data_IF_111364863872
#
_entry.id   IF_111364863872
#
_cell.length_a   1.000
_cell.length_b   1.000
_cell.length_c   1.000
_cell.angle_alpha   90.00
_cell.angle_beta   90.00
_cell.angle_gamma   90.00
#
_symmetry.space_group_name_H-M   'P 1'
#
loop_
_entity.id
_entity.type
_entity.pdbx_description
1 polymer ?
#
# COMPACT_ATOMS: atom_id res chain seq x y z
N UNK A 1 28.60 -9.84 -47.49
CA UNK A 1 26.77 -9.46 -47.67
C UNK A 1 26.19 -8.71 -46.72
N UNK A 2 26.29 -7.86 -47.07
CA UNK A 2 26.18 -6.73 -46.39
C UNK A 2 23.94 -6.37 -46.16
N UNK A 3 23.53 -7.06 -44.74
CA UNK A 3 22.24 -6.91 -44.87
C UNK A 3 22.30 -5.35 -43.91
N UNK A 4 21.82 -4.52 -44.94
CA UNK A 4 21.73 -3.05 -44.95
C UNK A 4 19.74 -3.26 -44.14
N UNK A 5 19.93 -3.03 -42.71
CA UNK A 5 18.71 -2.61 -42.22
C UNK A 5 18.10 -1.38 -42.69
N UNK A 6 17.51 -1.34 -43.59
CA UNK A 6 16.53 -0.22 -44.01
C UNK A 6 15.47 0.06 -43.14
N UNK A 7 15.78 1.38 -42.18
CA UNK A 7 15.05 1.86 -40.79
C UNK A 7 13.77 2.37 -41.88
N UNK A 8 12.69 2.46 -42.09
CA UNK A 8 12.04 3.26 -43.30
C UNK A 8 11.91 4.51 -41.83
N UNK A 9 12.52 6.17 -42.57
CA UNK A 9 12.16 7.23 -41.96
C UNK A 9 10.93 7.48 -41.41
N UNK A 10 9.72 6.56 -40.79
CA UNK A 10 8.72 7.04 -40.58
C UNK A 10 8.13 6.05 -39.51
N UNK A 11 9.16 4.83 -39.22
CA UNK A 11 8.94 3.63 -38.67
C UNK A 11 9.67 4.03 -36.81
N UNK A 12 9.02 4.61 -35.76
CA UNK A 12 9.93 4.56 -34.11
C UNK A 12 9.51 3.54 -33.75
N UNK A 13 10.27 2.40 -33.09
CA UNK A 13 10.26 1.10 -32.10
C UNK A 13 10.79 1.80 -30.41
N UNK A 14 9.85 1.24 -29.38
CA UNK A 14 9.84 1.30 -28.21
C UNK A 14 10.29 0.66 -27.42
N UNK A 15 11.33 0.37 -27.02
CA UNK A 15 11.71 -0.65 -26.42
C UNK A 15 11.61 -1.01 -24.95
N UNK A 16 10.07 -1.67 -24.34
CA UNK A 16 9.80 -1.17 -23.15
C UNK A 16 10.63 -1.65 -22.04
N UNK A 17 11.12 -2.84 -22.46
CA UNK A 17 12.71 -3.09 -21.08
C UNK A 17 13.82 -2.33 -20.67
N UNK A 18 13.92 -1.81 -22.26
CA UNK A 18 15.16 -1.13 -22.13
C UNK A 18 14.74 0.56 -21.86
N UNK A 19 13.42 1.40 -21.86
CA UNK A 19 13.13 2.28 -21.91
C UNK A 19 13.90 2.92 -23.00
N UNK A 20 13.85 2.91 -23.92
CA UNK A 20 14.67 3.39 -25.41
C UNK A 20 13.82 3.54 -26.63
N UNK A 21 13.26 4.78 -27.06
CA UNK A 21 12.38 4.96 -28.47
C UNK A 21 13.97 5.48 -29.48
N UNK A 22 13.70 4.41 -30.42
CA UNK A 22 14.57 4.41 -31.60
C UNK A 22 13.73 4.91 -33.00
N UNK A 23 13.87 6.32 -33.01
CA UNK A 23 13.22 7.40 -34.31
C UNK A 23 13.81 6.68 -35.34
N UNK A 24 13.05 6.68 -36.64
CA UNK A 24 13.61 6.10 -37.72
C UNK A 24 14.67 7.63 -38.68
N UNK A 25 14.56 8.46 -38.02
CA UNK A 25 16.30 9.25 -38.41
C UNK A 25 17.50 9.16 -37.87
N UNK A 26 17.20 7.63 -37.21
CA UNK A 26 18.77 7.29 -36.32
C UNK A 26 19.20 7.97 -35.10
N UNK A 27 17.85 8.87 -34.73
CA UNK A 27 18.07 9.29 -33.08
C UNK A 27 17.24 8.46 -32.02
N UNK A 28 17.97 8.06 -31.22
CA UNK A 28 18.15 7.60 -29.38
C UNK A 28 17.52 8.42 -28.96
N UNK A 29 16.17 8.08 -28.23
CA UNK A 29 15.77 9.24 -26.88
C UNK A 29 16.01 7.70 -25.97
N UNK A 30 16.82 7.70 -24.81
CA UNK A 30 16.72 7.09 -23.59
C UNK A 30 15.23 7.73 -22.35
N UNK A 31 14.43 6.92 -23.09
CA UNK A 31 13.58 7.82 -21.73
C UNK A 31 13.74 7.60 -20.52
N UNK A 32 14.83 6.38 -19.86
CA UNK A 32 15.30 6.37 -18.73
C UNK A 32 16.32 7.25 -18.22
N UNK A 33 16.98 8.33 -19.02
CA UNK A 33 17.55 9.30 -18.89
C UNK A 33 16.66 10.74 -18.80
N UNK A 34 15.38 10.99 -18.95
CA UNK A 34 14.61 11.51 -18.97
C UNK A 34 14.16 12.12 -16.98
N UNK A 35 14.10 13.60 -17.40
CA UNK A 35 13.33 14.07 -15.48
C UNK A 35 12.42 12.81 -15.41
N UNK A 36 12.36 12.73 -14.17
CA UNK A 36 10.71 12.21 -13.23
C UNK A 36 9.78 13.09 -13.65
N UNK A 37 8.99 11.97 -14.57
CA UNK A 37 7.52 13.30 -14.27
C UNK A 37 6.29 13.10 -13.01
N UNK A 38 6.18 13.98 -12.27
CA UNK A 38 5.06 13.97 -11.47
C UNK A 38 3.79 13.88 -11.96
N UNK A 39 2.79 12.83 -11.50
CA UNK A 39 1.29 13.03 -12.18
C UNK A 39 0.56 12.42 -10.51
N UNK A 40 -0.93 12.70 -10.91
CA UNK A 40 -1.95 12.61 -10.10
C UNK A 40 -2.74 11.16 -10.18
N UNK A 41 -2.48 10.35 -9.86
CA UNK A 41 -3.37 8.64 -10.22
C UNK A 41 -4.31 8.82 -9.13
N UNK A 42 -5.07 9.50 -7.88
CA UNK A 42 -6.17 9.66 -6.92
C UNK A 42 -5.70 10.80 -6.53
N UNK A 43 -7.34 11.30 -5.96
CA UNK A 43 -7.51 12.92 -5.32
C UNK A 43 -7.95 13.71 -6.42
N UNK A 44 -8.61 14.59 -6.29
CA UNK A 44 -8.67 16.03 -6.54
C UNK A 44 -8.81 17.25 -6.00
N UNK A 45 -8.22 17.63 -4.75
CA UNK A 45 -8.22 18.25 -3.80
C UNK A 45 -9.53 18.30 -2.86
N UNK A 46 -10.48 18.15 -3.01
CA UNK A 46 -11.29 17.77 -1.92
C UNK A 46 -11.60 16.62 -1.55
N UNK A 47 -11.90 16.82 0.25
CA UNK A 47 -12.04 16.39 1.26
C UNK A 47 -13.59 14.88 0.65
N UNK A 48 -13.21 13.88 0.67
CA UNK A 48 -14.50 12.92 0.83
C UNK A 48 -15.53 12.83 1.97
N UNK A 49 -16.74 12.41 2.14
CA UNK A 49 -17.15 12.32 3.56
C UNK A 49 -16.88 10.77 4.34
N UNK A 50 -16.42 10.90 5.52
CA UNK A 50 -16.16 9.85 6.28
C UNK A 50 -16.84 8.73 5.88
N UNK A 51 -17.85 8.58 5.33
CA UNK A 51 -19.07 7.48 4.93
C UNK A 51 -18.47 6.44 3.51
N UNK A 52 -17.66 7.27 2.37
CA UNK A 52 -17.05 7.01 1.55
C UNK A 52 -17.98 6.49 0.25
N UNK A 53 -19.69 6.69 0.55
CA UNK A 53 -20.64 6.16 -0.68
C UNK A 53 -20.57 5.57 -1.54
N UNK A 54 -18.96 6.62 -2.56
CA UNK A 54 -18.68 6.50 -3.41
C UNK A 54 -17.31 5.99 -4.10
N UNK A 55 -16.47 5.34 -3.03
CA UNK A 55 -15.22 5.32 -3.20
C UNK A 55 -14.81 4.32 -4.05
N UNK A 56 -15.59 3.50 -4.51
CA UNK A 56 -15.28 2.11 -5.27
C UNK A 56 -15.64 2.75 -6.92
N UNK A 57 -14.87 2.65 -7.55
CA UNK A 57 -14.90 2.98 -9.30
C UNK A 57 -13.23 3.13 -9.71
N UNK A 58 -13.31 4.12 -10.40
CA UNK A 58 -11.94 5.11 -11.22
C UNK A 58 -10.98 5.58 -10.37
N UNK A 59 -10.01 5.22 -9.84
CA UNK A 59 -9.32 6.19 -9.17
C UNK A 59 -9.12 7.51 -9.75
N UNK A 60 -9.17 7.78 -10.76
CA UNK A 60 -8.67 9.28 -11.31
C UNK A 60 -9.40 9.81 -11.04
N UNK A 61 -9.59 11.70 -10.20
CA UNK A 61 -10.35 12.16 -9.68
C UNK A 61 -10.91 11.93 -8.40
N UNK A 62 -10.83 10.31 -8.30
CA UNK A 62 -11.67 9.65 -6.95
C UNK A 62 -10.84 10.60 -5.66
N UNK A 63 -11.92 11.06 -4.72
CA UNK A 63 -11.93 11.64 -3.37
C UNK A 63 -10.71 10.93 -2.96
N UNK A 64 -9.97 11.87 -1.79
CA UNK A 64 -9.77 11.23 -0.97
C UNK A 64 -9.67 11.82 0.39
N UNK A 65 -9.59 11.64 1.83
CA UNK A 65 -10.38 12.60 3.13
C UNK A 65 -8.66 12.56 3.58
N UNK A 66 -7.48 11.59 4.10
CA UNK A 66 -5.77 12.06 4.31
C UNK A 66 -5.42 11.26 4.33
N UNK A 67 -4.62 11.05 3.10
CA UNK A 67 -3.77 9.44 3.04
C UNK A 67 -2.93 9.63 4.09
N UNK A 68 -2.32 8.89 4.69
CA UNK A 68 -2.00 8.90 6.18
C UNK A 68 -0.90 7.54 5.64
N UNK A 69 -1.10 6.48 4.79
CA UNK A 69 0.20 5.71 4.64
C UNK A 69 -0.23 5.20 3.04
N UNK A 70 0.86 3.56 2.17
CA UNK A 70 1.14 3.71 1.38
C UNK A 70 2.03 2.74 1.45
N UNK A 71 1.41 1.05 0.70
CA UNK A 71 2.21 0.01 0.52
C UNK A 71 1.66 -0.88 -1.05
N UNK A 72 2.77 -1.41 -1.77
CA UNK A 72 3.14 -1.76 -3.44
C UNK A 72 2.07 -3.28 -2.66
N UNK A 73 1.53 -3.73 -3.50
CA UNK A 73 1.30 -5.53 -3.90
C UNK A 73 2.46 -5.80 -4.73
N UNK A 74 2.53 -7.30 -4.85
CA UNK A 74 3.07 -7.34 -5.78
C UNK A 74 2.42 -7.82 -6.92
N UNK A 75 1.15 -7.86 -6.69
CA UNK A 75 0.56 -7.56 -7.97
C UNK A 75 0.35 -6.59 -8.82
N UNK A 76 1.25 -5.15 -8.44
CA UNK A 76 1.31 -3.83 -9.25
C UNK A 76 0.38 -3.33 -8.26
N UNK A 77 -0.84 -3.42 -7.31
CA UNK A 77 -1.58 -2.61 -6.53
C UNK A 77 -1.23 -1.47 -5.39
N UNK A 78 -1.62 -0.64 -5.51
CA UNK A 78 -1.03 0.06 -4.31
C UNK A 78 -2.45 0.52 -3.22
N UNK A 79 -1.85 -0.37 -2.06
CA UNK A 79 -2.76 0.16 -0.93
C UNK A 79 -2.52 1.70 -0.04
N UNK A 80 -3.75 2.46 -0.17
CA UNK A 80 -3.77 3.44 0.19
C UNK A 80 -4.80 3.45 1.75
N UNK A 81 -3.31 3.98 2.61
CA UNK A 81 -4.17 4.27 3.57
C UNK A 81 -4.93 5.74 3.98
N UNK A 82 -6.46 5.50 3.46
CA UNK A 82 -6.95 7.12 3.39
C UNK A 82 -7.96 7.11 4.77
N UNK A 83 -7.36 7.54 5.80
CA UNK A 83 -7.74 8.00 6.99
C UNK A 83 -8.17 6.40 7.69
N UNK A 84 -9.92 6.64 7.85
CA UNK A 84 -10.61 5.79 8.37
C UNK A 84 -10.80 4.70 7.14
N UNK A 85 -10.04 4.43 6.06
CA UNK A 85 -10.38 3.51 4.84
C UNK A 85 -8.84 3.04 4.34
N UNK A 86 -8.96 1.77 4.49
CA UNK A 86 -8.03 1.31 3.98
C UNK A 86 -8.22 1.13 2.34
N UNK A 87 -7.71 1.57 1.18
CA UNK A 87 -8.43 1.08 0.05
C UNK A 87 -7.44 0.74 -1.53
N UNK A 88 -7.63 -0.11 -2.01
CA UNK A 88 -6.69 -0.75 -2.46
C UNK A 88 -6.65 0.06 -4.37
N UNK A 89 -6.06 0.17 -4.85
CA UNK A 89 -5.85 0.94 -6.43
C UNK A 89 -5.48 -0.31 -7.20
N UNK A 90 -6.02 -0.86 -8.17
CA UNK A 90 -5.75 -1.69 -9.15
C UNK A 90 -4.89 -1.13 -10.24
N UNK A 91 -4.05 -1.99 -10.92
CA UNK A 91 -3.30 -2.24 -12.38
C UNK A 91 -4.15 -1.51 -13.08
N UNK A 92 -5.46 -1.46 -13.53
CA UNK A 92 -6.72 -1.45 -14.07
C UNK A 92 -6.85 0.28 -14.01
N UNK A 93 -6.46 0.78 -13.01
CA UNK A 93 -6.77 1.71 -12.34
C UNK A 93 -8.24 2.38 -11.30
N UNK A 94 -8.71 1.02 -11.14
CA UNK A 94 -9.97 1.07 -10.36
C UNK A 94 -9.77 0.58 -8.90
N UNK A 95 -10.41 1.16 -8.23
CA UNK A 95 -10.17 1.42 -6.35
C UNK A 95 -11.72 0.55 -6.13
N UNK A 96 -10.81 -0.13 -4.55
CA UNK A 96 -11.96 -0.78 -3.35
C UNK A 96 -11.79 -0.64 -2.38
N UNK A 97 -12.34 -0.40 -1.79
CA UNK A 97 -12.19 -0.34 -0.47
C UNK A 97 -11.90 -1.52 0.45
N UNK A 98 -10.92 -1.75 1.24
CA UNK A 98 -10.65 -3.22 1.87
C UNK A 98 -11.01 -3.37 2.96
N UNK A 99 -10.73 -2.12 3.89
CA UNK A 99 -11.43 -2.39 5.26
C UNK A 99 -11.73 -0.71 6.11
N UNK A 100 -12.25 -0.94 6.90
CA UNK A 100 -12.84 0.27 7.39
C UNK A 100 -12.08 0.19 9.39
N UNK A 101 -11.77 1.11 9.75
CA UNK A 101 -11.03 1.15 10.70
C UNK A 101 -11.58 2.54 11.63
N UNK A 102 -11.21 2.52 12.99
CA UNK A 102 -11.86 4.13 13.47
C UNK A 102 -11.92 5.06 13.15
N UNK A 103 -12.69 5.91 13.32
CA UNK A 103 -13.05 7.67 12.89
C UNK A 103 -12.15 8.72 13.62
N UNK A 104 -11.07 7.62 14.47
CA UNK A 104 -10.49 9.04 15.31
C UNK A 104 -9.57 9.48 14.49
N UNK A 105 -9.46 10.98 15.19
CA UNK A 105 -9.05 12.29 14.20
C UNK A 105 -7.22 12.45 14.60
N UNK A 106 -6.85 11.60 15.24
CA UNK A 106 -5.58 11.56 15.96
C UNK A 106 -4.81 10.20 15.27
N UNK A 107 -5.79 9.50 14.29
CA UNK A 107 -5.65 8.26 14.22
C UNK A 107 -3.95 8.02 13.30
N UNK A 108 -3.50 7.54 13.49
CA UNK A 108 -2.26 6.60 13.10
C UNK A 108 -1.98 5.45 12.59
N UNK A 109 -1.87 4.87 11.48
CA UNK A 109 -1.49 3.51 11.33
C UNK A 109 -0.37 3.40 10.09
N UNK A 110 0.45 2.77 9.83
CA UNK A 110 1.13 1.87 8.48
C UNK A 110 0.71 0.60 8.12
N UNK A 111 1.18 0.63 6.78
CA UNK A 111 1.25 -0.75 5.80
C UNK A 111 1.99 -1.33 5.27
N UNK A 112 1.80 -2.68 5.51
CA UNK A 112 2.98 -3.31 4.62
C UNK A 112 2.61 -4.26 3.77
N UNK A 113 3.08 -5.10 2.92
CA UNK A 113 2.48 -6.18 2.64
C UNK A 113 3.73 -7.42 2.10
N UNK A 114 3.35 -8.52 2.64
CA UNK A 114 3.81 -9.68 2.25
C UNK A 114 4.17 -9.97 0.72
N UNK A 115 5.32 -9.89 0.16
CA UNK A 115 6.16 -10.00 -0.92
C UNK A 115 5.81 -11.53 -1.31
N UNK A 116 6.03 -12.62 -0.33
CA UNK A 116 5.90 -13.45 -1.07
C UNK A 116 4.02 -14.39 -1.26
N UNK A 117 2.98 -13.90 -0.49
CA UNK A 117 1.73 -14.30 0.03
C UNK A 117 0.92 -13.02 -0.46
N UNK A 118 1.41 -11.75 -0.29
CA UNK A 118 0.75 -10.67 -1.22
C UNK A 118 -0.79 -10.14 -0.55
N UNK A 119 -0.49 -10.54 1.04
CA UNK A 119 -1.33 -10.23 2.36
C UNK A 119 -0.66 -9.06 2.62
N UNK A 120 -1.91 -8.26 3.08
CA UNK A 120 -1.91 -6.69 3.16
C UNK A 120 -1.59 -6.63 5.35
N UNK A 121 -0.77 -5.84 6.01
CA UNK A 121 -0.39 -5.97 7.59
C UNK A 121 -1.02 -4.68 7.55
N UNK A 122 -1.52 -4.09 8.35
CA UNK A 122 -1.97 -2.80 9.10
C UNK A 122 -1.02 -2.39 10.51
N UNK A 123 -0.31 -1.53 10.84
CA UNK A 123 -0.07 -1.83 12.30
C UNK A 123 -0.85 -0.50 13.06
N UNK A 124 -1.99 -0.28 13.93
CA UNK A 124 -2.62 0.92 14.20
C UNK A 124 -2.12 0.66 15.86
N UNK A 125 -1.53 2.27 15.86
CA UNK A 125 -1.13 2.62 16.91
C UNK A 125 -2.07 2.77 18.29
N UNK A 126 -3.53 2.88 17.34
CA UNK A 126 -3.87 4.08 18.66
C UNK A 126 -4.85 2.47 19.05
N UNK A 127 -5.19 1.20 18.47
CA UNK A 127 -5.78 0.46 18.72
C UNK A 127 -5.02 -0.62 19.66
N UNK A 128 -3.52 -0.38 19.23
CA UNK A 128 -2.11 -1.27 19.90
C UNK A 128 -2.66 -2.72 19.14
N UNK A 129 -2.39 -2.57 17.89
CA UNK A 129 -2.90 -4.10 17.70
C UNK A 129 -2.37 -4.06 16.14
N UNK A 130 -2.30 -5.27 15.43
CA UNK A 130 -1.59 -5.19 14.04
C UNK A 130 -3.09 -6.38 13.66
N UNK A 131 -3.24 -6.27 12.09
CA UNK A 131 -4.29 -6.27 11.49
C UNK A 131 -3.94 -6.95 10.68
N UNK A 132 -4.41 -7.50 9.72
CA UNK A 132 -4.40 -8.94 8.22
C UNK A 132 -5.89 -8.47 7.91
N UNK A 133 -6.14 -8.04 6.57
CA UNK A 133 -7.77 -7.86 6.33
C UNK A 133 -7.44 -9.54 5.82
N UNK A 134 -8.73 -10.49 5.89
CA UNK A 134 -8.96 -11.70 5.14
C UNK A 134 -9.45 -11.68 3.81
N UNK A 135 -10.13 -10.84 3.50
CA UNK A 135 -9.97 -10.03 1.60
C UNK A 135 -9.55 -9.00 1.72
N UNK A 136 -8.85 -8.89 0.44
CA UNK A 136 -8.18 -7.80 -0.69
C UNK A 136 -8.88 -7.31 -1.23
N UNK A 137 -9.95 -7.55 -1.49
CA UNK A 137 -11.12 -7.53 -2.51
C UNK A 137 -12.22 -7.99 -2.31
N UNK A 138 -13.51 -7.42 -2.50
CA UNK A 138 -14.80 -7.89 -2.61
C UNK A 138 -15.62 -8.21 -0.89
N UNK A 139 -15.01 -7.29 -0.12
CA UNK A 139 -15.13 -7.53 1.74
C UNK A 139 -16.87 -7.10 1.48
N UNK A 140 -17.73 -7.94 2.22
CA UNK A 140 -19.14 -7.10 2.26
C UNK A 140 -19.13 -6.62 3.59
N UNK A 141 -18.49 -6.92 4.72
CA UNK A 141 -18.52 -5.81 5.63
C UNK A 141 -16.97 -5.63 5.80
N UNK A 142 -16.73 -4.49 5.62
CA UNK A 142 -15.47 -3.86 6.02
C UNK A 142 -14.82 -3.54 7.11
N UNK A 143 -15.75 -3.76 8.17
CA UNK A 143 -15.03 -3.02 9.82
C UNK A 143 -14.45 -4.91 10.19
N UNK A 144 -15.61 -5.79 10.43
CA UNK A 144 -15.06 -7.23 10.53
C UNK A 144 -14.37 -7.64 9.46
N UNK A 145 -13.89 -7.08 8.36
CA UNK A 145 -12.86 -8.15 7.38
C UNK A 145 -11.24 -7.79 7.78
N UNK A 146 -10.88 -7.09 9.39
CA UNK A 146 -9.93 -7.43 10.35
C UNK A 146 -9.64 -8.63 10.73
N UNK A 147 -8.49 -9.27 10.58
CA UNK A 147 -8.12 -10.25 11.24
C UNK A 147 -7.15 -9.88 12.52
N UNK A 148 -7.04 -9.56 13.98
CA UNK A 148 -5.52 -9.45 14.83
C UNK A 148 -4.50 -10.73 14.52
N UNK A 149 -3.35 -9.75 14.25
CA UNK A 149 -1.76 -10.87 13.83
C UNK A 149 -1.23 -10.70 15.52
N UNK A 150 -1.28 -9.37 15.84
CA UNK A 150 -0.54 -9.56 17.48
C UNK A 150 -0.95 -8.28 17.64
N UNK A 151 -0.86 -8.24 19.19
CA UNK A 151 -1.62 -7.41 19.85
C UNK A 151 -3.09 -7.62 20.52
N UNK A 152 -3.21 -7.50 22.11
CA UNK A 152 -4.33 -7.34 22.54
C UNK A 152 -5.41 -6.49 22.55
N UNK A 153 -4.78 -5.43 22.35
CA UNK A 153 -5.32 -3.74 22.45
C UNK A 153 -5.08 -3.32 23.63
N UNK A 154 -4.35 -3.90 24.98
CA UNK A 154 -4.19 -3.41 25.70
C UNK A 154 -2.55 -2.87 25.61
N UNK A 155 -2.23 -1.87 26.38
CA UNK A 155 -1.19 -1.44 27.03
C UNK A 155 -0.16 -2.23 27.66
N UNK A 156 0.95 -2.26 27.20
CA UNK A 156 2.35 -2.84 27.71
C UNK A 156 2.67 -2.04 29.37
N UNK A 157 2.55 -2.23 29.91
CA UNK A 157 3.17 -1.55 31.26
C UNK A 157 4.80 -1.19 30.94
N UNK A 158 5.31 0.15 31.78
CA UNK A 158 6.74 0.11 31.34
C UNK A 158 7.35 -0.55 32.77
N UNK A 159 8.66 -1.33 32.30
CA UNK A 159 9.26 -2.40 32.77
C UNK A 159 8.53 -3.68 33.31
N UNK A 160 7.94 -4.21 31.97
CA UNK A 160 6.91 -4.99 32.35
C UNK A 160 8.14 -6.29 32.03
N UNK A 161 7.90 -7.22 33.50
CA UNK A 161 8.81 -8.43 34.20
C UNK A 161 8.23 -9.43 32.22
N UNK A 162 7.11 -10.03 32.64
CA UNK A 162 6.65 -10.09 31.03
C UNK A 162 6.91 -10.01 29.84
N UNK A 163 8.24 -9.09 29.94
CA UNK A 163 8.31 -8.63 28.40
C UNK A 163 7.34 -8.43 26.65
N UNK A 164 6.32 -8.11 28.11
CA UNK A 164 4.86 -7.34 26.72
C UNK A 164 4.29 -8.44 26.35
N UNK A 165 4.62 -9.91 26.43
CA UNK A 165 4.47 -11.41 25.88
C UNK A 165 5.66 -11.87 24.84
N UNK A 166 6.77 -11.24 25.01
CA UNK A 166 7.99 -11.82 24.24
C UNK A 166 7.93 -13.25 24.64
N UNK A 167 8.40 -13.98 23.51
CA UNK A 167 8.31 -15.76 23.43
C UNK A 167 6.93 -16.49 23.40
N UNK A 168 5.65 -15.69 23.50
CA UNK A 168 4.41 -16.02 23.47
C UNK A 168 3.94 -15.99 21.95
N UNK A 169 2.47 -16.15 21.71
CA UNK A 169 2.15 -16.13 20.74
C UNK A 169 1.69 -14.59 20.82
N UNK A 170 2.14 -13.66 19.20
CA UNK A 170 1.31 -12.70 19.42
C UNK A 170 0.29 -12.01 19.40
N UNK A 171 -0.82 -12.43 18.97
CA UNK A 171 -2.04 -12.38 19.37
C UNK A 171 -2.54 -12.39 21.08
N UNK A 172 -1.43 -12.51 21.97
CA UNK A 172 -1.51 -12.60 23.62
C UNK A 172 -0.73 -11.40 23.91
N UNK A 173 0.41 -10.90 22.96
CA UNK A 173 0.99 -9.94 23.60
C UNK A 173 0.49 -8.68 23.55
N UNK A 174 1.51 -7.51 24.27
CA UNK A 174 0.72 -6.74 24.40
C UNK A 174 1.69 -6.00 23.97
N UNK A 175 1.26 -4.49 23.10
CA UNK A 175 1.84 -3.60 22.39
C UNK A 175 1.75 -2.25 22.87
N UNK A 176 3.26 -1.25 22.46
CA UNK A 176 3.71 0.06 23.40
C UNK A 176 3.44 1.10 21.53
N UNK A 177 2.43 1.09 21.16
CA UNK A 177 1.83 2.48 19.87
C UNK A 177 2.61 1.89 18.79
N UNK A 178 1.92 0.66 18.29
CA UNK A 178 2.85 0.00 16.99
C UNK A 178 2.79 0.73 15.87
N UNK A 179 4.19 1.42 15.32
CA UNK A 179 4.31 2.10 14.36
C UNK A 179 4.52 1.48 12.99
N UNK A 180 5.67 1.73 12.39
CA UNK A 180 6.29 1.42 11.13
C UNK A 180 6.29 -0.32 10.56
N UNK A 181 6.06 -1.17 9.71
CA UNK A 181 6.07 -1.92 9.93
C UNK A 181 6.44 -3.04 8.46
N UNK A 182 7.06 -3.31 8.19
CA UNK A 182 7.78 -4.08 7.06
C UNK A 182 7.71 -5.70 7.10
N UNK A 183 8.09 -6.25 6.03
CA UNK A 183 7.49 -7.80 5.70
C UNK A 183 9.05 -8.08 4.98
N UNK A 184 9.99 -9.35 5.84
CA UNK A 184 10.95 -9.92 4.39
C UNK A 184 10.78 -10.55 3.35
N UNK A 185 11.58 -11.22 3.14
CA UNK A 185 11.26 -11.87 1.96
C UNK A 185 10.79 -13.60 2.18
N UNK A 186 11.00 -14.18 3.25
CA UNK A 186 10.54 -14.92 4.04
C UNK A 186 9.01 -15.19 4.52
N UNK A 187 8.45 -13.84 4.50
CA UNK A 187 7.13 -13.81 5.12
C UNK A 187 7.11 -13.01 7.20
N UNK A 188 8.75 -13.12 7.21
CA UNK A 188 8.66 -12.47 8.45
C UNK A 188 8.56 -10.99 8.91
N UNK A 189 7.29 -10.40 10.16
CA UNK A 189 6.79 -9.25 10.21
C UNK A 189 7.71 -8.70 11.20
N UNK A 190 8.61 -7.30 10.59
CA UNK A 190 9.14 -6.46 11.72
C UNK A 190 8.17 -5.42 11.78
N UNK A 191 7.99 -4.74 13.40
CA UNK A 191 7.54 -3.73 13.44
C UNK A 191 8.64 -2.54 14.23
N UNK A 192 8.10 -1.52 14.75
CA UNK A 192 8.90 -0.76 15.74
C UNK A 192 7.58 -0.30 16.76
N UNK A 193 7.57 -0.39 18.15
CA UNK A 193 7.11 0.28 18.78
C UNK A 193 7.35 1.66 19.25
N UNK A 194 6.39 2.17 19.80
CA UNK A 194 6.67 3.91 20.44
C UNK A 194 6.60 3.42 21.84
N UNK A 195 7.32 3.65 23.01
CA UNK A 195 7.28 4.23 24.18
C UNK A 195 6.64 5.14 24.83
#
# INVERSE_FOLDING_TARGET
MHTQTYTLLLLSTIIKQTSILYKGNGENIFISQQPPVISSIMGNGRRRSISCPSCNGQAEGNKLLAPLALACGADGSIFVGDFNYIRRIFPSGNVTSVMELSNNPAHRYYLATDPVTGQLYASDTNSRRIYQPKMLSGARDLISNGEVVAGTGEQCPPFDEARCGDGRKATEAQLLGPKGIAVDKNGLIYFVMEL
#
